data_IF_000009292368
#
_entry.id   IF_000009292368
#
_cell.length_a   1.000
_cell.length_b   1.000
_cell.length_c   1.000
_cell.angle_alpha   90.00
_cell.angle_beta   90.00
_cell.angle_gamma   90.00
#
_symmetry.space_group_name_H-M   'P 1'
#
loop_
_entity.id
_entity.type
_entity.pdbx_description
1 polymer ?
#
# COMPACT_ATOMS: atom_id res chain seq x y z
N UNK A 1 -15.07 -37.28 -30.36
CA UNK A 1 -15.65 -36.34 -29.77
C UNK A 1 -15.04 -36.39 -28.27
N UNK A 2 -14.41 -37.05 -27.41
CA UNK A 2 -14.28 -36.90 -26.09
C UNK A 2 -12.88 -36.59 -26.39
N UNK A 3 -12.26 -36.29 -27.42
CA UNK A 3 -10.94 -36.14 -27.13
C UNK A 3 -10.89 -34.41 -27.86
N UNK A 4 -11.53 -33.89 -28.69
CA UNK A 4 -12.52 -32.18 -28.89
C UNK A 4 -12.64 -31.63 -27.39
N UNK A 5 -13.28 -32.55 -26.97
CA UNK A 5 -13.52 -31.87 -25.05
C UNK A 5 -12.68 -31.72 -24.23
N UNK A 6 -12.05 -32.94 -24.27
CA UNK A 6 -10.82 -32.57 -23.21
C UNK A 6 -9.55 -31.45 -23.89
N UNK A 7 -9.52 -31.51 -24.95
CA UNK A 7 -8.90 -30.45 -25.80
C UNK A 7 -9.32 -28.67 -25.08
N UNK A 8 -10.50 -28.61 -25.30
CA UNK A 8 -11.42 -27.37 -24.94
C UNK A 8 -11.17 -27.55 -23.17
N UNK A 9 -11.47 -28.37 -22.68
CA UNK A 9 -11.49 -28.13 -21.05
C UNK A 9 -9.79 -28.08 -20.59
N UNK A 10 -8.75 -28.19 -21.69
CA UNK A 10 -7.26 -27.97 -21.04
C UNK A 10 -7.08 -26.54 -21.61
N UNK A 11 -7.85 -26.61 -22.48
CA UNK A 11 -7.32 -24.71 -22.94
C UNK A 11 -8.61 -23.66 -22.38
N UNK A 12 -9.48 -24.47 -22.08
CA UNK A 12 -10.52 -23.44 -20.63
C UNK A 12 -9.69 -22.87 -19.78
N UNK A 13 -8.94 -24.08 -19.12
CA UNK A 13 -8.20 -24.21 -17.96
C UNK A 13 -6.90 -23.46 -18.28
N UNK A 14 -6.16 -23.60 -18.81
CA UNK A 14 -5.21 -22.87 -19.57
C UNK A 14 -5.15 -21.54 -19.67
N UNK A 15 -6.63 -21.08 -20.36
CA UNK A 15 -7.02 -19.41 -20.13
C UNK A 15 -7.06 -18.85 -18.78
N UNK A 16 -8.35 -19.92 -17.93
CA UNK A 16 -8.71 -19.45 -16.71
C UNK A 16 -7.18 -19.15 -16.27
N UNK A 17 -5.91 -20.10 -16.24
CA UNK A 17 -5.06 -20.20 -15.49
C UNK A 17 -3.82 -18.66 -15.85
N UNK A 18 -4.08 -18.47 -17.07
CA UNK A 18 -3.24 -17.41 -17.59
C UNK A 18 -4.28 -16.03 -17.68
N UNK A 19 -4.79 -15.58 -16.20
CA UNK A 19 -5.82 -14.45 -16.01
C UNK A 19 -4.92 -13.17 -16.18
N UNK A 20 -5.25 -11.95 -17.11
CA UNK A 20 -4.24 -10.88 -17.41
C UNK A 20 -5.11 -10.15 -15.97
N UNK A 21 -3.76 -9.82 -15.06
CA UNK A 21 -3.71 -8.89 -14.65
C UNK A 21 -3.07 -7.67 -15.16
N UNK A 22 -3.70 -6.50 -14.39
CA UNK A 22 -2.92 -5.22 -15.04
C UNK A 22 -2.31 -4.93 -13.80
N UNK A 23 -0.87 -3.87 -14.05
CA UNK A 23 -0.34 -3.02 -13.04
C UNK A 23 -1.12 -1.52 -12.58
N UNK A 24 -0.72 -1.26 -11.65
CA UNK A 24 -0.94 0.51 -11.49
C UNK A 24 0.17 1.39 -12.22
N UNK A 25 -0.55 1.55 -13.23
CA UNK A 25 1.02 2.98 -13.16
C UNK A 25 1.10 4.27 -12.98
N UNK A 26 1.88 4.93 -12.77
CA UNK A 26 1.84 6.06 -12.85
C UNK A 26 1.40 7.18 -14.00
N UNK A 27 0.67 8.12 -14.13
CA UNK A 27 0.05 8.42 -14.94
C UNK A 27 0.63 10.05 -15.12
N UNK A 28 1.45 10.30 -14.64
CA UNK A 28 2.35 11.32 -14.61
C UNK A 28 3.61 10.98 -14.96
N UNK A 29 4.59 11.73 -15.30
CA UNK A 29 5.85 11.34 -16.30
C UNK A 29 6.97 12.41 -14.89
N UNK A 30 6.25 12.68 -14.51
CA UNK A 30 7.48 13.15 -13.42
C UNK A 30 6.30 13.19 -11.45
N UNK A 31 6.95 13.52 -11.03
CA UNK A 31 6.58 12.76 -9.50
C UNK A 31 7.09 14.11 -8.21
N UNK A 32 6.47 14.22 -7.16
CA UNK A 32 6.50 15.33 -6.54
C UNK A 32 6.35 16.68 -7.37
N UNK A 33 5.01 17.44 -7.41
CA UNK A 33 4.56 18.44 -7.67
C UNK A 33 4.60 19.22 -6.69
N UNK A 34 5.95 20.03 -5.75
CA UNK A 34 5.37 21.23 -5.11
C UNK A 34 4.94 21.88 -5.96
N UNK A 35 3.38 22.57 -5.48
CA UNK A 35 2.76 23.40 -6.34
C UNK A 35 3.13 24.79 -5.82
N UNK A 36 4.16 25.28 -6.06
CA UNK A 36 4.78 26.31 -5.49
C UNK A 36 3.96 27.65 -5.93
N UNK A 37 2.86 27.65 -6.36
CA UNK A 37 1.87 28.59 -6.02
C UNK A 37 0.96 28.74 -5.18
N UNK A 38 2.05 30.01 -4.30
CA UNK A 38 2.04 30.73 -2.96
C UNK A 38 2.02 30.23 -1.78
N UNK A 39 3.16 30.65 -0.85
CA UNK A 39 3.05 30.23 0.28
C UNK A 39 1.69 30.13 1.69
N UNK A 40 0.31 30.12 0.83
CA UNK A 40 -0.99 30.40 1.21
C UNK A 40 -1.31 29.01 1.20
N UNK A 41 -1.12 28.06 0.43
CA UNK A 41 -1.42 26.28 0.26
C UNK A 41 -0.57 25.37 0.66
N UNK A 42 -1.43 24.39 1.37
CA UNK A 42 -0.69 23.32 2.08
C UNK A 42 0.48 22.82 0.48
N UNK A 43 0.76 22.31 1.17
CA UNK A 43 1.78 21.66 -0.23
C UNK A 43 1.44 20.04 -0.45
N UNK A 44 1.19 20.18 -1.69
CA UNK A 44 0.32 18.58 -2.29
C UNK A 44 2.24 17.92 -2.54
N UNK A 45 1.96 16.68 -2.64
CA UNK A 45 2.72 15.69 -3.31
C UNK A 45 2.10 14.56 -3.37
N UNK A 46 3.00 13.82 -4.27
CA UNK A 46 2.76 12.10 -5.02
C UNK A 46 4.14 11.58 -5.08
N UNK A 47 4.02 10.51 -4.48
CA UNK A 47 4.87 9.45 -4.84
C UNK A 47 4.36 8.35 -5.27
N UNK A 48 5.04 7.35 -6.32
CA UNK A 48 4.73 6.09 -6.94
C UNK A 48 5.85 4.96 -6.85
N UNK A 49 5.03 3.92 -6.16
CA UNK A 49 6.06 2.68 -6.13
C UNK A 49 5.39 1.28 -6.71
N UNK A 50 6.10 0.73 -7.39
CA UNK A 50 5.98 -0.97 -8.10
C UNK A 50 5.63 -1.88 -7.08
N UNK A 51 5.62 -2.87 -7.55
CA UNK A 51 5.33 -4.31 -6.11
C UNK A 51 6.10 -4.75 -5.52
N UNK A 52 7.56 -4.08 -5.59
CA UNK A 52 8.81 -4.07 -4.79
C UNK A 52 9.08 -3.27 -4.06
N UNK A 53 8.37 -1.86 -4.08
CA UNK A 53 8.52 -0.61 -3.05
C UNK A 53 9.66 0.17 -4.03
N UNK A 54 9.90 0.18 -5.38
CA UNK A 54 11.04 0.79 -5.74
C UNK A 54 9.46 1.69 -6.65
N UNK A 55 10.49 3.19 -6.50
CA UNK A 55 9.81 4.49 -6.91
C UNK A 55 10.40 4.05 -8.29
N UNK A 56 9.10 4.88 -9.03
CA UNK A 56 8.97 5.15 -10.44
C UNK A 56 9.56 6.36 -10.79
N UNK A 57 10.66 6.29 -11.78
CA UNK A 57 11.46 7.57 -11.80
C UNK A 57 10.85 8.39 -12.69
N UNK A 58 11.22 9.34 -12.62
CA UNK A 58 10.72 10.59 -14.03
C UNK A 58 11.60 10.26 -15.06
N UNK A 59 9.97 10.40 -16.20
CA UNK A 59 10.57 10.01 -17.48
C UNK A 59 10.22 8.13 -17.87
N UNK A 60 9.68 7.50 -16.53
CA UNK A 60 9.91 5.82 -16.84
C UNK A 60 8.78 5.55 -18.11
N UNK A 61 8.00 6.17 -18.67
CA UNK A 61 6.95 5.49 -19.76
C UNK A 61 7.94 5.64 -20.93
N UNK A 62 8.86 7.05 -20.72
CA UNK A 62 9.74 7.04 -22.10
C UNK A 62 11.12 5.63 -22.55
N UNK A 63 11.08 4.90 -21.38
CA UNK A 63 11.77 3.67 -21.50
C UNK A 63 11.05 2.75 -22.23
N UNK A 64 9.98 2.39 -21.90
CA UNK A 64 9.30 1.11 -22.10
C UNK A 64 7.90 0.93 -23.68
N UNK A 65 7.73 2.81 -23.98
CA UNK A 65 6.65 3.27 -25.02
C UNK A 65 7.87 3.06 -26.10
N UNK A 66 6.55 3.73 -27.30
CA UNK A 66 7.50 4.58 -28.14
C UNK A 66 7.99 5.68 -27.80
N UNK A 67 8.98 6.33 -27.94
CA UNK A 67 9.18 8.20 -27.78
C UNK A 67 8.15 8.92 -27.40
N UNK A 68 7.22 8.72 -28.39
CA UNK A 68 5.86 9.64 -28.76
C UNK A 68 4.90 9.33 -27.97
N UNK A 69 4.57 8.67 -26.60
CA UNK A 69 3.57 8.25 -26.13
C UNK A 69 3.60 8.70 -25.07
N UNK A 70 2.53 9.55 -24.13
CA UNK A 70 2.28 10.39 -23.14
C UNK A 70 2.14 8.73 -22.08
N UNK A 71 2.19 9.76 -21.07
CA UNK A 71 2.44 8.41 -19.70
C UNK A 71 1.17 8.17 -19.36
N UNK A 72 0.07 8.85 -19.47
CA UNK A 72 -1.16 9.24 -19.00
C UNK A 72 -2.19 7.89 -19.93
N UNK A 73 -1.61 8.17 -21.38
CA UNK A 73 -2.30 6.94 -22.28
C UNK A 73 -1.77 5.39 -22.47
N UNK A 74 -0.60 5.65 -21.63
CA UNK A 74 0.51 4.20 -21.66
C UNK A 74 -0.46 3.05 -21.61
N UNK A 75 -0.57 1.94 -22.29
CA UNK A 75 -1.80 0.86 -22.13
C UNK A 75 -0.59 -0.50 -21.52
N UNK A 76 0.61 -0.15 -21.45
CA UNK A 76 1.81 -1.16 -21.31
C UNK A 76 2.36 -1.78 -22.65
N UNK A 77 3.46 -1.77 -22.86
CA UNK A 77 3.73 -1.92 -23.86
C UNK A 77 3.56 -3.32 -24.31
N UNK A 78 3.47 -4.24 -25.54
CA UNK A 78 3.69 -5.73 -25.82
C UNK A 78 5.01 -6.07 -25.07
N UNK A 79 6.10 -5.59 -24.44
CA UNK A 79 7.52 -5.18 -23.43
C UNK A 79 7.48 -5.23 -21.79
N UNK A 80 6.77 -5.55 -21.72
CA UNK A 80 6.81 -4.81 -20.07
C UNK A 80 6.74 -6.39 -19.91
N UNK A 81 7.71 -7.10 -19.74
CA UNK A 81 7.95 -8.34 -19.36
C UNK A 81 8.00 -9.08 -18.08
N UNK A 82 8.67 -8.01 -17.18
CA UNK A 82 8.62 -8.22 -15.66
C UNK A 82 7.18 -7.85 -15.03
N UNK A 83 7.39 -8.08 -13.66
CA UNK A 83 6.44 -8.04 -13.04
C UNK A 83 6.73 -6.94 -11.77
N UNK A 84 7.84 -6.15 -12.14
CA UNK A 84 8.39 -4.66 -11.45
C UNK A 84 9.13 -4.36 -12.47
N UNK A 85 9.67 -2.71 -11.83
CA UNK A 85 10.69 -2.16 -12.43
C UNK A 85 11.98 -2.80 -12.50
N UNK A 86 12.28 -3.13 -11.25
CA UNK A 86 13.63 -4.15 -10.82
C UNK A 86 13.91 -5.07 -12.11
N UNK A 87 12.41 -6.01 -11.73
CA UNK A 87 12.82 -7.64 -12.74
C UNK A 87 12.98 -7.13 -14.39
N UNK A 88 12.25 -6.00 -14.78
CA UNK A 88 12.61 -5.44 -15.70
C UNK A 88 13.98 -4.88 -16.21
N UNK A 89 14.61 -4.16 -15.20
CA UNK A 89 16.11 -3.92 -15.48
C UNK A 89 16.84 -5.30 -15.76
N UNK A 90 16.57 -6.24 -15.53
CA UNK A 90 16.96 -7.64 -15.59
C UNK A 90 16.40 -8.28 -16.58
N UNK A 91 15.27 -8.64 -17.15
CA UNK A 91 15.27 -9.24 -17.99
C UNK A 91 15.13 -8.55 -19.60
N UNK A 92 15.57 -7.58 -19.42
CA UNK A 92 16.24 -6.98 -20.46
C UNK A 92 17.76 -5.63 -19.88
N UNK A 93 18.45 -6.28 -19.59
CA UNK A 93 19.52 -5.78 -19.01
C UNK A 93 19.74 -4.21 -19.98
N UNK A 94 19.51 -3.23 -18.88
CA UNK A 94 19.28 -1.63 -19.25
C UNK A 94 20.13 -0.79 -17.73
N UNK A 95 21.56 -1.04 -18.31
CA UNK A 95 22.52 -0.25 -16.76
C UNK A 95 21.44 1.49 -16.49
N UNK A 96 21.44 1.62 -17.90
CA UNK A 96 21.26 3.56 -17.53
C UNK A 96 19.52 3.36 -16.70
N UNK A 97 18.34 2.88 -17.61
CA UNK A 97 17.34 2.66 -16.75
C UNK A 97 17.30 2.16 -15.41
N UNK A 98 18.49 1.44 -15.04
CA UNK A 98 18.75 0.86 -13.72
C UNK A 98 19.41 2.14 -12.84
N UNK A 99 20.41 2.52 -13.38
CA UNK A 99 20.69 3.98 -12.88
C UNK A 99 20.08 5.24 -12.62
N UNK A 100 18.59 5.31 -13.73
CA UNK A 100 17.92 5.99 -13.42
C UNK A 100 16.80 5.73 -12.01
N UNK A 101 16.60 4.27 -11.80
CA UNK A 101 15.84 4.39 -10.24
C UNK A 101 16.36 4.66 -9.74
N UNK A 102 17.78 4.01 -9.34
CA UNK A 102 18.42 4.53 -7.99
C UNK A 102 18.54 5.98 -7.95
N UNK A 103 19.09 6.71 -8.90
CA UNK A 103 19.10 8.38 -8.93
C UNK A 103 18.36 8.94 -8.37
N UNK A 104 17.06 8.79 -9.12
CA UNK A 104 15.91 9.54 -9.25
C UNK A 104 14.99 9.07 -8.00
N UNK A 105 15.41 7.71 -7.59
CA UNK A 105 14.83 7.61 -5.81
C UNK A 105 15.00 8.50 -5.16
N UNK A 106 16.58 8.84 -5.10
CA UNK A 106 17.72 9.77 -3.87
C UNK A 106 16.90 11.15 -3.99
N UNK A 107 16.92 11.51 -5.31
CA UNK A 107 15.90 13.08 -5.90
C UNK A 107 14.82 13.07 -5.14
N UNK A 108 13.92 11.75 -5.31
CA UNK A 108 12.36 11.84 -5.10
C UNK A 108 12.60 12.14 -3.03
N UNK A 109 13.16 10.89 -2.73
CA UNK A 109 13.41 11.43 -1.03
C UNK A 109 13.83 12.60 -0.72
N UNK A 110 14.67 13.54 -1.29
CA UNK A 110 15.36 14.84 -0.62
C UNK A 110 14.00 15.91 -0.99
N UNK A 111 13.45 15.65 -2.33
CA UNK A 111 12.36 16.57 -2.58
C UNK A 111 10.83 16.10 -1.29
N UNK A 112 11.05 15.19 -0.69
CA UNK A 112 9.90 14.75 0.03
C UNK A 112 10.56 15.18 1.04
N UNK A 113 11.70 15.10 1.97
CA UNK A 113 12.25 16.08 2.58
C UNK A 113 11.69 17.25 2.81
N UNK A 114 12.53 18.12 1.61
CA UNK A 114 11.95 19.70 1.57
C UNK A 114 10.62 19.47 1.60
N UNK A 115 9.63 18.64 1.30
CA UNK A 115 8.53 19.09 1.43
C UNK A 115 7.87 19.01 3.10
N UNK A 116 8.62 18.42 3.41
CA UNK A 116 8.26 18.05 5.51
C UNK A 116 8.72 19.37 5.78
N UNK A 117 10.17 19.74 5.20
CA UNK A 117 10.84 20.83 6.00
C UNK A 117 9.58 22.10 6.56
N UNK A 118 9.91 22.36 7.76
CA UNK A 118 8.90 23.81 7.97
C UNK A 118 7.48 23.27 8.22
N UNK A 119 7.27 22.38 8.29
CA UNK A 119 5.91 21.60 8.25
C UNK A 119 5.47 21.27 9.34
N UNK A 120 4.39 21.59 9.87
CA UNK A 120 3.56 20.92 11.60
C UNK A 120 3.63 19.72 11.04
N UNK A 121 1.98 19.54 10.32
CA UNK A 121 1.35 18.09 10.38
C UNK A 121 1.31 17.64 8.56
N UNK A 122 1.69 16.41 8.98
CA UNK A 122 1.33 15.70 7.00
C UNK A 122 0.51 14.85 7.40
N UNK A 123 -0.16 14.41 6.29
CA UNK A 123 -1.27 13.97 5.74
C UNK A 123 -0.77 13.20 4.84
N UNK A 124 -0.64 12.01 5.19
CA UNK A 124 -0.08 10.68 3.94
C UNK A 124 -1.33 9.94 3.51
N UNK A 125 -1.88 10.13 2.79
CA UNK A 125 -2.84 9.01 2.05
C UNK A 125 -2.41 8.33 0.99
N UNK A 126 -3.09 6.65 1.35
CA UNK A 126 -2.90 6.09 0.99
C UNK A 126 -3.85 4.64 0.48
N UNK A 127 -4.02 4.26 -0.49
CA UNK A 127 -5.07 3.76 -1.09
C UNK A 127 -4.93 2.02 -1.16
N UNK A 128 -6.07 1.30 -1.31
CA UNK A 128 -6.46 -0.07 -1.51
C UNK A 128 -5.59 -0.96 -2.83
N UNK A 129 -5.78 -2.11 -2.17
CA UNK A 129 -5.63 -2.58 -3.53
C UNK A 129 -6.61 -3.01 -4.72
N UNK A 130 -6.32 -3.15 -5.86
CA UNK A 130 -7.09 -3.11 -7.17
C UNK A 130 -7.64 -1.51 -7.11
N UNK A 131 -7.00 -0.40 -7.36
CA UNK A 131 -7.51 1.31 -7.54
C UNK A 131 -6.17 1.80 -8.37
N UNK A 132 -6.98 1.68 -9.58
CA UNK A 132 -5.66 3.08 -10.52
C UNK A 132 -5.55 4.14 -10.16
N UNK A 133 -4.83 4.82 -11.12
CA UNK A 133 -5.09 6.39 -10.31
C UNK A 133 -6.00 7.12 -10.27
N UNK A 134 -7.14 6.66 -11.55
CA UNK A 134 -8.06 7.93 -12.03
C UNK A 134 -9.69 6.95 -10.82
N UNK A 135 -9.14 6.50 -10.03
CA UNK A 135 -10.27 5.34 -9.06
C UNK A 135 -10.28 5.93 -7.60
N UNK A 136 -8.71 6.28 -7.55
CA UNK A 136 -7.81 7.11 -6.25
C UNK A 136 -7.92 7.88 -5.77
N UNK A 137 -7.79 8.69 -7.08
CA UNK A 137 -7.94 10.27 -7.06
C UNK A 137 -8.79 11.26 -6.64
N UNK A 138 -9.95 10.56 -6.63
CA UNK A 138 -11.37 11.20 -6.42
C UNK A 138 -11.70 10.97 -4.82
N UNK A 139 -11.54 9.84 -4.32
CA UNK A 139 -11.36 9.53 -2.76
C UNK A 139 -9.87 10.45 -1.87
N UNK A 140 -9.31 10.41 -2.42
CA UNK A 140 -7.84 11.50 -2.25
C UNK A 140 -8.17 13.00 -2.10
N UNK A 141 -9.51 13.21 -2.96
CA UNK A 141 -9.66 14.92 -3.37
C UNK A 141 -10.39 14.83 -2.19
N UNK A 142 -11.29 13.96 -1.92
CA UNK A 142 -12.43 14.03 -0.86
C UNK A 142 -11.91 14.39 0.43
N UNK A 143 -11.01 13.23 1.07
CA UNK A 143 -10.31 13.42 1.98
C UNK A 143 -9.29 14.71 2.49
N UNK A 144 -9.11 15.32 1.80
CA UNK A 144 -8.14 16.62 1.14
C UNK A 144 -9.44 17.47 1.94
N UNK A 145 -10.81 17.38 1.30
CA UNK A 145 -11.89 18.43 0.57
C UNK A 145 -12.17 18.62 2.69
N UNK A 146 -11.72 17.54 3.36
CA UNK A 146 -12.62 17.02 4.64
C UNK A 146 -11.48 17.62 5.40
N UNK A 147 -10.47 18.05 5.42
CA UNK A 147 -9.39 17.81 6.35
C UNK A 147 -9.43 19.44 6.92
N UNK A 148 -9.09 19.90 8.22
CA UNK A 148 -8.88 21.34 8.29
C UNK A 148 -7.59 21.38 7.86
N UNK A 149 -7.09 21.94 6.80
CA UNK A 149 -5.77 22.19 6.60
C UNK A 149 -5.24 23.56 6.65
N UNK A 150 -4.15 23.61 7.06
CA UNK A 150 -3.51 25.14 7.27
C UNK A 150 -2.04 24.92 6.32
N UNK A 151 -1.83 26.23 6.20
CA UNK A 151 -0.30 26.87 5.85
C UNK A 151 0.87 25.92 5.69
N UNK A 152 0.88 25.46 7.11
CA UNK A 152 1.59 24.74 7.61
C UNK A 152 1.86 23.25 7.90
N UNK A 153 0.92 22.87 6.80
CA UNK A 153 0.27 21.20 6.54
C UNK A 153 0.99 20.93 5.07
N UNK A 154 1.13 19.72 5.23
CA UNK A 154 1.51 19.26 3.89
C UNK A 154 0.89 17.98 3.29
N UNK A 155 0.86 17.30 2.33
CA UNK A 155 -0.20 16.21 2.02
C UNK A 155 0.36 15.62 0.94
N UNK A 156 0.55 14.28 1.46
CA UNK A 156 1.49 13.47 0.47
C UNK A 156 0.45 12.23 -0.40
N UNK A 157 0.18 12.28 -1.23
CA UNK A 157 -0.57 11.16 -1.91
C UNK A 157 0.49 9.80 -1.99
N UNK A 158 0.41 8.68 -1.67
CA UNK A 158 0.99 7.55 -1.82
C UNK A 158 0.24 6.22 -2.22
N UNK A 159 0.82 5.89 -3.76
CA UNK A 159 0.00 5.15 -4.72
C UNK A 159 1.44 4.17 -4.42
N UNK A 160 0.83 2.90 -4.45
CA UNK A 160 1.40 1.93 -4.67
C UNK A 160 0.82 0.46 -5.93
N UNK A 161 1.37 -0.31 -6.45
CA UNK A 161 1.29 -1.44 -7.48
C UNK A 161 0.35 -2.35 -7.00
N UNK A 162 -0.40 -2.62 -6.50
CA UNK A 162 -0.92 -3.50 -6.25
C UNK A 162 -1.52 -4.78 -7.04
N UNK A 163 -1.19 -4.22 -8.10
CA UNK A 163 -2.00 -4.70 -9.56
C UNK A 163 -3.59 -4.67 -9.03
N UNK A 164 -4.12 -4.97 -10.80
CA UNK A 164 -5.15 -4.86 -11.16
C UNK A 164 -6.29 -6.11 -11.92
N UNK A 165 -7.53 -6.54 -11.12
CA UNK A 165 -8.22 -7.50 -12.12
C UNK A 165 -9.26 -7.05 -12.01
N UNK A 166 -9.69 -7.73 -12.88
CA UNK A 166 -11.71 -7.73 -12.99
C UNK A 166 -12.09 -9.00 -12.84
N UNK A 167 -13.54 -9.15 -11.84
CA UNK A 167 -14.29 -10.41 -12.06
C UNK A 167 -13.01 -11.41 -11.26
N UNK A 168 -13.50 -12.74 -11.36
CA UNK A 168 -12.84 -13.58 -10.79
C UNK A 168 -11.33 -14.03 -10.61
N UNK A 169 -10.81 -13.11 -11.09
CA UNK A 169 -9.16 -12.68 -11.84
C UNK A 169 -8.75 -12.21 -10.45
N UNK A 170 -9.44 -11.01 -10.08
CA UNK A 170 -9.10 -10.42 -8.96
C UNK A 170 -9.23 -11.36 -7.36
N UNK A 171 -9.68 -12.19 -7.27
CA UNK A 171 -9.54 -13.07 -6.53
C UNK A 171 -8.22 -13.93 -6.24
N UNK A 172 -7.57 -13.94 -7.56
CA UNK A 172 -6.06 -14.18 -7.65
C UNK A 172 -4.98 -13.89 -7.65
N UNK A 173 -5.40 -12.36 -7.70
CA UNK A 173 -4.07 -11.74 -7.17
C UNK A 173 -3.95 -11.29 -6.04
N UNK A 174 -4.95 -11.27 -5.24
CA UNK A 174 -4.99 -10.84 -3.80
C UNK A 174 -4.07 -12.00 -2.77
N UNK A 175 -3.46 -12.73 -3.26
CA UNK A 175 -1.94 -13.11 -2.78
C UNK A 175 -1.12 -12.68 -3.14
N UNK A 176 -0.74 -12.21 -4.40
CA UNK A 176 0.02 -11.35 -4.44
C UNK A 176 0.06 -10.12 -4.34
N UNK A 177 -1.05 -9.31 -4.49
CA UNK A 177 -1.48 -7.98 -3.23
C UNK A 177 -1.40 -7.76 -1.96
N UNK A 178 -1.44 -9.25 -1.06
CA UNK A 178 -0.63 -9.14 0.33
C UNK A 178 0.64 -9.04 0.59
N UNK A 179 1.67 -9.31 -0.06
CA UNK A 179 3.05 -9.74 -0.47
C UNK A 179 3.59 -8.20 -1.11
N UNK A 180 2.72 -8.05 -1.88
CA UNK A 180 3.33 -6.55 -2.57
C UNK A 180 3.29 -5.43 -1.80
N UNK A 181 1.98 -5.59 -1.29
CA UNK A 181 1.39 -4.30 0.13
C UNK A 181 2.56 -4.29 1.20
N UNK A 182 3.23 -5.41 1.58
CA UNK A 182 4.25 -5.76 2.55
C UNK A 182 5.31 -5.04 2.10
N UNK A 183 5.90 -4.91 0.84
CA UNK A 183 7.15 -4.63 -0.23
C UNK A 183 6.67 -2.84 -0.17
N UNK A 184 5.82 -2.28 -0.51
CA UNK A 184 5.34 -1.28 -0.77
C UNK A 184 5.32 -0.36 0.64
N UNK A 185 4.31 -1.15 1.60
CA UNK A 185 5.12 0.19 3.18
C UNK A 185 6.85 -0.57 3.30
N UNK A 186 7.21 -1.80 3.51
CA UNK A 186 8.53 -1.66 4.17
C UNK A 186 10.16 -0.89 3.24
N UNK A 187 9.70 -0.95 1.93
CA UNK A 187 10.26 -0.32 1.06
C UNK A 187 10.25 0.85 0.71
N UNK A 188 9.03 1.39 0.49
CA UNK A 188 8.44 2.79 -0.55
C UNK A 188 8.20 3.45 0.58
N UNK A 189 6.70 3.39 0.97
CA UNK A 189 6.26 4.11 2.30
C UNK A 189 7.54 4.61 3.71
N UNK A 190 8.39 3.32 3.85
CA UNK A 190 8.81 3.74 5.17
C UNK A 190 10.17 4.81 4.73
N UNK A 191 10.58 4.50 3.39
CA UNK A 191 11.43 5.79 2.97
C UNK A 191 11.38 6.96 2.65
N UNK A 192 9.62 7.45 2.84
CA UNK A 192 9.04 8.29 2.85
C UNK A 192 8.94 8.59 4.08
N UNK A 193 8.51 7.89 5.13
CA UNK A 193 8.32 8.55 6.54
C UNK A 193 9.94 8.54 7.24
N UNK A 194 10.31 7.99 6.89
CA UNK A 194 12.19 8.33 7.28
C UNK A 194 12.96 9.67 6.99
N UNK A 195 12.12 10.20 6.07
CA UNK A 195 12.66 11.46 5.58
C UNK A 195 11.74 12.60 6.54
N UNK A 196 10.71 12.20 7.38
CA UNK A 196 9.73 13.02 8.66
C UNK A 196 10.55 12.93 9.78
N UNK A 197 10.79 14.22 10.39
CA UNK A 197 11.25 14.28 11.85
C UNK A 197 10.83 15.30 12.68
N UNK A 198 10.08 15.34 13.40
CA UNK A 198 9.31 15.88 14.33
C UNK A 198 7.97 16.14 14.32
N UNK A 199 7.14 16.14 13.07
CA UNK A 199 5.80 16.16 12.64
C UNK A 199 4.76 15.39 13.24
N UNK A 200 3.54 16.10 13.20
CA UNK A 200 2.64 15.38 13.76
C UNK A 200 2.19 14.05 12.37
N UNK A 201 1.68 13.29 11.87
CA UNK A 201 1.49 12.38 10.87
C UNK A 201 0.19 12.10 10.74
N UNK A 202 -0.24 11.64 10.02
CA UNK A 202 -1.49 11.47 9.91
C UNK A 202 -1.74 10.35 8.43
N UNK A 203 -1.60 9.16 9.10
CA UNK A 203 -1.49 8.15 8.05
C UNK A 203 -2.73 7.75 7.50
N UNK A 204 -3.61 7.76 6.47
CA UNK A 204 -4.86 7.77 6.55
C UNK A 204 -5.03 6.60 5.37
N UNK A 205 -5.75 5.61 5.47
CA UNK A 205 -5.42 4.35 4.61
C UNK A 205 -6.99 3.79 4.45
N UNK A 206 -7.50 2.89 3.01
CA UNK A 206 -8.47 2.37 3.04
C UNK A 206 -7.54 0.78 2.53
N UNK A 207 -8.60 -0.28 2.60
CA UNK A 207 -8.28 -1.47 2.33
C UNK A 207 -6.79 -2.45 3.06
N UNK A 208 -6.21 -2.96 2.04
CA UNK A 208 -4.72 -3.16 2.04
C UNK A 208 -3.68 -2.09 2.02
N UNK A 209 -4.04 -0.90 1.90
CA UNK A 209 -3.27 0.26 2.71
C UNK A 209 -2.54 0.17 4.06
N UNK A 210 -3.71 -0.33 4.72
CA UNK A 210 -3.45 -0.25 6.02
C UNK A 210 -2.39 -1.41 6.14
N UNK A 211 -2.09 -2.60 5.53
CA UNK A 211 -0.92 -3.43 5.03
C UNK A 211 0.57 -2.40 5.24
N UNK A 212 0.48 -1.62 4.25
CA UNK A 212 1.08 -0.72 3.90
C UNK A 212 1.29 0.06 4.88
N UNK A 213 0.76 0.60 5.36
CA UNK A 213 1.59 1.70 6.72
C UNK A 213 1.83 0.51 7.58
N UNK A 214 1.43 -0.51 8.27
CA UNK A 214 1.73 -1.80 9.56
C UNK A 214 3.36 -2.20 8.64
N UNK A 215 3.56 -2.01 7.44
CA UNK A 215 4.50 -2.73 7.28
C UNK A 215 5.55 -1.74 6.82
N UNK A 216 5.42 -0.48 6.77
CA UNK A 216 6.20 0.87 6.76
C UNK A 216 6.63 0.91 8.52
N UNK A 217 5.56 0.47 9.38
CA UNK A 217 6.41 0.82 10.74
C UNK A 217 6.98 0.04 11.10
N UNK A 218 7.45 -1.53 10.46
CA UNK A 218 7.76 -2.61 11.41
C UNK A 218 7.90 -3.52 10.41
N UNK A 219 8.80 -4.65 10.62
CA UNK A 219 9.23 -5.27 9.67
C UNK A 219 8.04 -6.38 9.48
N UNK A 220 7.38 -6.96 8.21
CA UNK A 220 6.42 -7.60 7.60
C UNK A 220 7.16 -9.22 7.97
N UNK A 221 5.93 -10.08 8.11
CA UNK A 221 5.98 -11.27 7.95
C UNK A 221 5.83 -11.66 6.80
N UNK A 222 6.12 -12.49 5.74
CA UNK A 222 5.83 -12.96 4.38
C UNK A 222 5.12 -14.30 4.36
N UNK A 223 4.28 -14.64 3.61
CA UNK A 223 3.88 -16.00 3.54
C UNK A 223 4.86 -17.16 2.94
N UNK A 224 5.21 -18.25 3.42
CA UNK A 224 6.14 -18.92 2.47
C UNK A 224 5.90 -18.93 0.79
N UNK A 225 5.29 -18.86 0.19
CA UNK A 225 4.95 -19.28 -1.36
C UNK A 225 5.15 -17.70 -2.00
N UNK A 226 4.96 -16.77 -1.21
CA UNK A 226 5.45 -15.44 -1.55
C UNK A 226 7.13 -14.96 -1.44
N UNK A 227 7.50 -16.01 -0.31
CA UNK A 227 9.23 -15.25 -0.19
C UNK A 227 9.98 -16.57 -1.37
N UNK A 228 9.40 -17.83 -1.37
CA UNK A 228 9.81 -18.71 -2.15
C UNK A 228 9.45 -18.14 -3.62
N UNK A 229 8.68 -17.76 -4.38
CA UNK A 229 8.02 -17.02 -5.37
C UNK A 229 9.14 -16.05 -5.74
N UNK A 230 9.40 -14.66 -4.54
CA UNK A 230 10.68 -13.47 -4.65
C UNK A 230 12.28 -14.33 -5.18
N UNK A 231 12.56 -14.89 -3.70
CA UNK A 231 13.78 -15.70 -4.21
C UNK A 231 14.07 -16.31 -5.31
N UNK A 232 13.41 -17.02 -5.78
CA UNK A 232 13.34 -17.36 -7.24
C UNK A 232 13.65 -16.16 -8.25
N UNK A 233 12.42 -15.07 -8.53
CA UNK A 233 12.73 -14.26 -8.82
C UNK A 233 13.96 -13.19 -8.89
N UNK A 234 13.98 -13.14 -7.73
CA UNK A 234 15.47 -12.26 -7.34
C UNK A 234 16.80 -12.96 -7.06
N UNK A 235 17.01 -14.41 -7.26
CA UNK A 235 18.41 -14.84 -7.41
C UNK A 235 18.68 -14.77 -8.49
N UNK A 236 17.78 -14.52 -10.10
CA UNK A 236 18.61 -13.86 -11.24
C UNK A 236 19.34 -12.52 -10.83
N UNK A 237 18.46 -11.72 -9.89
CA UNK A 237 19.20 -10.21 -9.92
C UNK A 237 19.78 -10.02 -9.43
N UNK A 238 21.09 -11.03 -8.57
CA UNK A 238 22.39 -11.14 -7.91
C UNK A 238 22.34 -10.64 -6.58
N UNK A 239 23.19 -10.07 -6.21
CA UNK A 239 22.93 -10.57 -4.59
C UNK A 239 22.78 -9.09 -4.49
N UNK A 240 22.91 -7.96 -4.96
CA UNK A 240 22.13 -6.73 -4.29
C UNK A 240 20.47 -6.63 -4.33
N UNK A 241 19.77 -8.07 -4.34
CA UNK A 241 18.70 -8.24 -3.83
C UNK A 241 17.77 -9.00 -3.17
N UNK A 242 18.89 -9.88 -2.16
CA UNK A 242 19.26 -11.15 -1.75
C UNK A 242 18.35 -10.85 -0.79
N UNK A 243 18.16 -9.44 -0.08
CA UNK A 243 17.41 -8.82 0.66
C UNK A 243 16.02 -7.65 0.30
N UNK A 244 16.05 -8.16 -0.71
CA UNK A 244 14.09 -7.55 -0.53
C UNK A 244 13.32 -7.65 0.05
N UNK A 245 13.61 -9.12 0.72
CA UNK A 245 12.28 -9.63 1.73
C UNK A 245 12.26 -9.02 3.43
N UNK A 246 14.16 -8.71 3.66
CA UNK A 246 14.91 -8.20 4.33
C UNK A 246 15.25 -6.69 4.63
N UNK A 247 14.63 -5.60 4.42
CA UNK A 247 14.41 -4.60 4.38
C UNK A 247 14.86 -3.75 5.33
N UNK A 248 15.71 -2.66 5.66
CA UNK A 248 16.24 -1.92 6.80
C UNK A 248 15.05 -1.54 7.59
N UNK A 249 15.46 -1.73 8.56
CA UNK A 249 14.01 -1.25 10.07
C UNK A 249 13.81 0.49 10.02
N UNK A 250 12.98 0.51 10.18
CA UNK A 250 12.56 2.04 10.39
C UNK A 250 13.93 3.11 10.89
N UNK A 251 14.06 4.45 10.52
CA UNK A 251 15.45 4.94 11.64
C UNK A 251 14.58 5.68 12.81
N UNK A 252 15.95 5.08 13.71
CA UNK A 252 15.76 5.43 14.88
C UNK A 252 15.42 6.80 15.26
N UNK A 253 14.78 7.53 15.72
CA UNK A 253 15.31 8.91 16.33
C UNK A 253 14.52 10.24 15.87
N UNK A 254 13.46 9.74 14.69
CA UNK A 254 12.58 10.13 13.96
C UNK A 254 11.68 11.57 14.94
N UNK A 255 11.14 11.14 16.25
CA UNK A 255 10.38 11.96 17.05
C UNK A 255 9.23 12.61 16.29
N UNK A 256 8.73 11.55 15.51
CA UNK A 256 7.01 12.23 14.91
C UNK A 256 5.96 11.78 16.24
N UNK A 257 5.24 11.59 15.72
CA UNK A 257 3.92 11.65 16.16
C UNK A 257 2.98 11.33 15.45
N UNK A 258 2.65 9.90 15.16
CA UNK A 258 1.75 9.03 14.06
C UNK A 258 0.49 8.97 14.84
N UNK A 259 -0.51 9.12 13.66
CA UNK A 259 -1.95 8.95 13.79
C UNK A 259 -2.69 8.27 12.98
N UNK A 260 -3.00 6.92 13.12
CA UNK A 260 -3.61 6.07 12.01
C UNK A 260 -4.89 5.83 11.91
N UNK A 261 -5.47 6.33 10.52
CA UNK A 261 -6.55 6.16 10.33
C UNK A 261 -6.66 5.19 9.27
N UNK A 262 -7.89 3.91 9.68
CA UNK A 262 -8.41 3.11 8.34
C UNK A 262 -9.54 2.87 8.27
N UNK A 263 -9.93 3.12 6.76
CA UNK A 263 -10.98 2.21 6.19
C UNK A 263 -10.95 1.19 6.19
N UNK A 264 -11.90 0.27 6.24
CA UNK A 264 -12.40 -1.19 5.46
C UNK A 264 -10.83 -1.74 6.11
N UNK A 265 -10.27 -1.78 6.80
CA UNK A 265 -9.02 -2.24 6.73
C UNK A 265 -8.70 -3.71 6.25
N UNK A 266 -7.97 -4.35 5.28
CA UNK A 266 -8.24 -5.31 4.83
C UNK A 266 -6.98 -6.32 5.09
N UNK A 267 -6.85 -6.03 6.73
CA UNK A 267 -5.63 -6.60 7.42
C UNK A 267 -6.17 -7.63 8.44
N UNK A 268 -5.32 -8.54 8.75
CA UNK A 268 -5.80 -9.11 10.58
C UNK A 268 -4.44 -9.21 11.45
N UNK A 269 -4.92 -10.48 12.36
CA UNK A 269 -3.43 -10.44 13.35
C UNK A 269 -1.94 -10.78 12.56
N UNK A 270 -2.09 -11.28 11.79
CA UNK A 270 -0.62 -11.39 10.95
C UNK A 270 0.08 -10.17 10.53
N UNK A 271 -0.77 -9.23 9.65
CA UNK A 271 -0.06 -7.99 9.74
C UNK A 271 0.74 -6.96 10.84
N UNK A 272 0.15 -7.87 11.80
CA UNK A 272 0.78 -7.16 13.69
C UNK A 272 1.90 -8.18 14.03
N UNK A 273 2.06 -9.11 13.20
CA UNK A 273 3.32 -10.06 14.07
C UNK A 273 4.37 -9.57 13.70
N UNK A 274 5.35 -9.65 15.00
CA UNK A 274 6.66 -9.36 14.98
C UNK A 274 7.56 -10.50 13.67
N UNK A 275 8.60 -9.74 13.45
CA UNK A 275 9.33 -10.54 12.20
C UNK A 275 10.33 -11.93 12.79
N UNK A 276 9.87 -12.02 14.09
CA UNK A 276 10.78 -12.80 14.36
C UNK A 276 10.00 -14.38 15.20
N UNK A 277 8.76 -14.16 14.48
CA UNK A 277 7.37 -15.42 14.86
C UNK A 277 7.52 -15.74 13.42
N UNK A 278 8.15 -15.40 12.11
CA UNK A 278 8.47 -16.28 10.83
C UNK A 278 8.75 -17.04 10.74
N UNK A 279 9.41 -17.88 11.77
CA UNK A 279 10.13 -19.58 11.23
C UNK A 279 8.19 -19.76 12.05
N UNK A 280 7.65 -19.91 13.43
CA UNK A 280 6.61 -20.11 13.89
C UNK A 280 5.57 -19.82 12.71
N UNK A 281 5.26 -19.53 12.20
CA UNK A 281 4.04 -18.69 10.89
C UNK A 281 4.35 -20.02 9.99
N UNK A 282 5.93 -20.44 9.67
CA UNK A 282 6.36 -21.27 8.52
C UNK A 282 5.71 -22.76 8.94
N UNK A 283 5.83 -22.74 10.67
CA UNK A 283 5.00 -24.39 11.02
C UNK A 283 3.83 -23.88 11.34
N UNK A 284 3.17 -23.46 10.70
CA UNK A 284 1.92 -22.75 11.23
C UNK A 284 0.84 -22.92 12.66
N UNK A 285 1.65 -21.97 13.47
CA UNK A 285 1.90 -22.05 14.64
C UNK A 285 1.17 -21.37 15.49
N UNK A 286 0.77 -20.24 14.58
CA UNK A 286 0.24 -18.81 14.72
C UNK A 286 1.41 -18.15 15.19
N UNK A 287 0.72 -16.34 15.54
CA UNK A 287 1.66 -15.28 16.10
C UNK A 287 1.29 -15.21 17.71
N UNK A 288 2.55 -15.08 18.34
CA UNK A 288 2.30 -14.87 19.53
C UNK A 288 3.09 -13.44 20.17
N UNK A 289 3.82 -12.62 19.47
CA UNK A 289 4.54 -11.76 20.32
C UNK A 289 3.93 -10.71 18.32
N UNK A 290 3.44 -9.48 19.21
CA UNK A 290 2.79 -8.93 17.68
C UNK A 290 4.56 -7.74 17.96
N UNK A 291 4.82 -6.80 16.52
CA UNK A 291 5.45 -6.12 16.50
C UNK A 291 5.04 -4.84 17.25
N UNK A 292 6.10 -4.15 17.24
CA UNK A 292 5.95 -2.17 17.81
C UNK A 292 5.62 -1.50 16.63
N UNK A 293 4.62 -0.65 17.44
CA UNK A 293 4.55 0.55 16.42
C UNK A 293 4.90 1.58 16.94
N UNK A 294 6.25 1.95 16.59
CA UNK A 294 7.46 2.72 16.86
C UNK A 294 6.53 4.33 16.34
N UNK A 295 6.78 5.28 17.63
CA UNK A 295 5.85 6.74 17.16
C UNK A 295 4.28 7.20 16.84
N UNK A 296 3.52 5.56 17.40
CA UNK A 296 2.24 5.78 16.88
C UNK A 296 1.62 6.72 18.34
N UNK A 297 0.90 7.53 18.17
CA UNK A 297 -0.13 8.42 19.49
C UNK A 297 -1.37 7.54 19.42
N UNK A 298 -2.19 7.61 18.02
CA UNK A 298 -3.66 6.96 18.17
C UNK A 298 -3.60 6.25 17.02
N UNK A 299 -4.67 5.38 16.84
CA UNK A 299 -4.72 4.07 15.93
C UNK A 299 -6.65 4.44 16.29
N UNK A 300 -6.94 4.50 14.68
CA UNK A 300 -8.37 4.94 14.31
C UNK A 300 -8.92 3.51 13.34
N UNK A 301 -10.08 3.15 13.56
CA UNK A 301 -10.38 2.29 12.48
C UNK A 301 -11.58 2.04 12.16
N UNK A 302 -12.16 1.57 11.40
CA UNK A 302 -14.03 1.22 10.90
C UNK A 302 -13.94 -0.42 10.62
N UNK A 303 -15.04 -0.98 11.92
CA UNK A 303 -15.56 -1.98 11.58
C UNK A 303 -17.00 -1.84 10.44
N UNK A 304 -17.12 -2.60 9.32
CA UNK A 304 -17.87 -2.73 8.51
C UNK A 304 -18.10 -4.35 8.60
N UNK A 305 -19.36 -5.29 9.30
CA UNK A 305 -19.46 -6.47 9.57
C UNK A 305 -20.26 -7.13 8.19
N UNK A 306 -20.55 -6.16 7.26
CA UNK A 306 -21.50 -5.82 5.89
C UNK A 306 -20.87 -6.39 4.41
N UNK A 307 -19.16 -6.07 4.59
CA UNK A 307 -18.14 -5.46 3.52
C UNK A 307 -18.03 -6.92 3.12
N UNK A 308 -18.65 -7.69 1.75
CA UNK A 308 -18.68 -8.53 1.12
C UNK A 308 -16.83 -8.94 0.96
N UNK A 309 -16.32 -8.02 0.59
CA UNK A 309 -14.66 -8.14 0.57
C UNK A 309 -13.75 -8.66 1.68
N UNK A 310 -14.50 -7.61 3.06
CA UNK A 310 -14.04 -8.58 3.84
C UNK A 310 -14.36 -9.83 4.59
N UNK A 311 -15.76 -10.23 4.43
CA UNK A 311 -16.32 -11.66 4.44
C UNK A 311 -15.78 -12.47 3.81
N UNK A 312 -15.17 -11.78 2.29
CA UNK A 312 -15.31 -13.46 1.32
C UNK A 312 -13.64 -14.08 1.72
N UNK A 313 -12.96 -13.45 2.12
CA UNK A 313 -11.41 -14.28 2.68
C UNK A 313 -11.91 -15.03 4.19
N UNK A 314 -12.25 -14.79 4.70
CA UNK A 314 -13.21 -15.88 5.76
C UNK A 314 -13.37 -17.57 5.15
N UNK A 315 -12.63 -18.58 5.38
CA UNK A 315 -12.14 -19.93 5.07
C UNK A 315 -11.63 -20.19 3.38
N UNK A 316 -10.93 -19.32 2.96
CA UNK A 316 -10.18 -19.57 1.52
C UNK A 316 -8.80 -19.11 1.89
N UNK A 317 -8.63 -18.96 2.73
CA UNK A 317 -7.17 -18.31 3.13
C UNK A 317 -6.40 -18.37 4.67
N UNK A 318 -7.15 -19.54 5.68
CA UNK A 318 -7.46 -19.80 7.14
C UNK A 318 -6.82 -18.82 7.93
N UNK A 319 -5.20 -18.11 7.42
CA UNK A 319 -4.18 -18.18 8.53
C UNK A 319 -3.16 -16.76 8.24
N UNK A 320 -3.05 -16.74 6.71
CA UNK A 320 -1.49 -15.68 6.56
C UNK A 320 -2.72 -14.40 5.78
N UNK A 321 -3.65 -14.35 5.29
CA UNK A 321 -4.56 -13.55 4.72
C UNK A 321 -5.68 -12.85 5.23
N UNK A 322 -5.87 -12.89 6.77
CA UNK A 322 -7.36 -12.46 6.86
C UNK A 322 -7.42 -10.89 6.41
N UNK A 323 -8.42 -10.49 6.88
CA UNK A 323 -9.78 -9.23 6.69
C UNK A 323 -10.16 -9.42 8.00
N UNK A 324 -10.08 -9.65 8.84
CA UNK A 324 -10.92 -9.84 9.90
C UNK A 324 -10.18 -8.75 11.19
N UNK A 325 -9.90 -7.92 10.93
CA UNK A 325 -9.66 -6.68 11.62
C UNK A 325 -10.59 -5.45 11.31
N UNK A 326 -10.90 -5.30 10.00
CA UNK A 326 -11.71 -4.60 9.65
C UNK A 326 -13.39 -5.04 9.99
N UNK A 327 -12.98 -6.38 10.04
CA UNK A 327 -14.84 -7.07 9.82
C UNK A 327 -15.13 -7.41 11.86
N UNK A 328 -14.43 -7.94 12.16
CA UNK A 328 -14.51 -8.55 13.72
C UNK A 328 -13.99 -7.60 14.90
N UNK A 329 -14.95 -6.95 14.98
CA UNK A 329 -14.76 -5.83 16.35
C UNK A 329 -13.57 -6.98 17.56
N UNK A 330 -13.57 -8.00 17.56
CA UNK A 330 -12.80 -8.79 18.62
C UNK A 330 -11.08 -9.06 18.33
N UNK A 331 -11.01 -9.02 17.01
CA UNK A 331 -10.05 -9.13 16.47
C UNK A 331 -8.67 -7.92 16.63
N UNK A 332 -9.58 -6.56 16.62
CA UNK A 332 -8.91 -5.43 17.14
C UNK A 332 -8.60 -5.30 18.41
N UNK A 333 -9.23 -5.42 18.64
CA UNK A 333 -9.54 -5.45 20.51
C UNK A 333 -8.72 -6.52 21.17
N UNK A 334 -8.71 -7.85 21.01
CA UNK A 334 -7.66 -8.31 21.59
C UNK A 334 -5.83 -8.48 21.21
N UNK A 335 -5.52 -7.09 19.93
CA UNK A 335 -4.35 -6.50 19.51
C UNK A 335 -3.84 -5.81 20.61
N UNK A 336 -5.41 -4.63 20.41
CA UNK A 336 -4.81 -3.52 21.37
C UNK A 336 -4.73 -3.91 22.55
N UNK A 337 -5.09 -5.03 23.57
CA UNK A 337 -5.50 -5.61 24.68
C UNK A 337 -4.02 -6.20 25.08
N UNK A 338 -3.84 -7.21 23.73
CA UNK A 338 -2.21 -7.93 24.22
C UNK A 338 -1.16 -6.96 24.04
N UNK A 339 -1.11 -5.71 23.00
CA UNK A 339 0.23 -4.65 23.12
C UNK A 339 0.28 -3.22 22.50
N UNK A 340 -0.80 -2.87 22.58
CA UNK A 340 -1.09 -1.41 22.21
C UNK A 340 -1.74 -0.80 23.33
N UNK A 341 -2.09 -1.06 24.42
CA UNK A 341 -2.78 -0.38 25.97
C UNK A 341 -3.77 0.55 25.76
N UNK A 342 -4.47 0.38 25.31
CA UNK A 342 -6.24 1.22 24.85
C UNK A 342 -6.14 2.13 23.32
N UNK A 343 -5.00 2.37 22.78
CA UNK A 343 -4.70 2.95 21.88
C UNK A 343 -5.16 2.52 20.62
N UNK A 344 -6.07 2.10 20.26
CA UNK A 344 -6.94 1.34 19.30
C UNK A 344 -8.56 1.79 19.39
N UNK A 345 -9.04 2.49 18.27
CA UNK A 345 -10.44 2.88 18.53
C UNK A 345 -11.22 2.69 17.56
N UNK A 346 -12.00 1.83 18.01
CA UNK A 346 -12.77 1.54 16.84
C UNK A 346 -14.02 2.23 16.06
N UNK A 347 -14.51 1.99 15.01
CA UNK A 347 -15.81 3.28 14.42
C UNK A 347 -16.24 1.97 13.82
N UNK A 348 -18.06 1.57 13.77
CA UNK A 348 -18.71 0.98 13.60
C UNK A 348 -19.72 1.58 12.17
N UNK A 349 -19.28 1.12 11.13
CA UNK A 349 -20.51 1.71 9.69
C UNK A 349 -21.55 1.62 9.99
N UNK A 350 -22.37 2.09 10.50
CA UNK A 350 -24.20 2.35 10.72
C UNK A 350 -24.89 2.92 9.63
N UNK A 351 -25.69 2.13 8.72
CA UNK A 351 -25.80 0.63 8.70
C UNK A 351 -24.49 0.65 8.01
N UNK A 352 -24.12 -1.17 8.01
CA UNK A 352 -23.33 -1.55 7.58
C UNK A 352 -23.03 -1.45 6.20
N UNK A 353 -21.97 -1.02 5.45
CA UNK A 353 -21.88 -0.92 3.98
C UNK A 353 -21.56 -2.38 3.57
N UNK A 354 -22.55 -2.81 2.24
CA UNK A 354 -22.58 -3.64 1.47
C UNK A 354 -21.33 -3.54 0.20
N UNK A 355 -20.72 -2.68 0.04
CA UNK A 355 -19.55 -2.42 -0.77
C UNK A 355 -18.27 -1.80 -0.53
N UNK A 356 -17.53 -2.61 -0.97
CA UNK A 356 -16.02 -2.07 -0.49
C UNK A 356 -15.25 -0.85 -1.06
N UNK A 357 -15.79 0.05 -1.18
CA UNK A 357 -15.90 1.24 -2.14
C UNK A 357 -15.05 2.31 -1.46
N UNK A 358 -13.99 2.60 -2.04
CA UNK A 358 -13.06 3.44 -1.21
C UNK A 358 -13.83 5.24 -1.53
N UNK A 359 -14.07 5.51 -1.94
CA UNK A 359 -15.34 6.69 -2.03
C UNK A 359 -16.54 6.64 -1.07
N UNK A 360 -16.61 5.33 -0.85
CA UNK A 360 -18.07 5.06 -0.22
C UNK A 360 -17.55 4.83 1.41
N UNK A 361 -16.52 4.53 1.88
CA UNK A 361 -15.98 4.81 3.37
C UNK A 361 -15.57 5.82 3.72
N UNK A 362 -14.54 7.16 2.53
CA UNK A 362 -14.57 8.29 2.67
C UNK A 362 -15.69 8.99 2.91
N UNK A 363 -16.89 9.63 2.35
CA UNK A 363 -18.29 10.01 2.29
C UNK A 363 -19.34 9.42 3.48
N UNK A 364 -18.65 8.59 4.27
CA UNK A 364 -19.36 8.02 5.14
C UNK A 364 -19.16 8.83 6.72
N UNK A 365 -20.47 8.64 7.11
CA UNK A 365 -20.28 10.11 8.91
C UNK A 365 -19.06 9.69 9.73
N UNK A 366 -18.91 8.01 9.65
CA UNK A 366 -17.84 7.76 10.42
C UNK A 366 -16.39 7.82 10.29
N UNK A 367 -16.38 8.30 9.00
CA UNK A 367 -15.29 8.66 8.67
C UNK A 367 -14.95 9.91 9.30
N UNK A 368 -15.90 10.98 8.90
CA UNK A 368 -15.74 12.60 9.35
C UNK A 368 -15.56 12.21 11.04
N UNK A 369 -16.21 11.60 11.61
CA UNK A 369 -16.09 11.29 13.27
C UNK A 369 -14.81 10.59 13.72
N UNK A 370 -14.11 10.19 12.72
CA UNK A 370 -12.63 9.52 12.86
C UNK A 370 -11.51 10.42 13.06
N UNK A 371 -12.29 11.70 11.82
CA UNK A 371 -11.00 13.16 11.85
C UNK A 371 -11.84 14.18 12.94
N UNK A 372 -12.74 14.40 13.12
CA UNK A 372 -13.38 14.45 14.39
C UNK A 372 -13.07 14.63 15.47
N UNK A 373 -12.29 13.41 15.70
CA UNK A 373 -12.19 12.63 17.33
C UNK A 373 -10.22 12.66 17.24
N UNK A 374 -9.73 13.00 16.01
CA UNK A 374 -8.57 13.70 15.66
C UNK A 374 -8.32 14.69 15.56
N UNK A 375 -9.18 16.03 16.01
CA UNK A 375 -9.21 17.49 15.86
C UNK A 375 -8.57 18.15 14.16
N UNK A 376 -9.13 16.87 13.03
CA UNK A 376 -8.43 17.22 12.04
C UNK A 376 -10.03 17.27 11.08
N UNK A 377 -10.86 17.37 11.38
CA UNK A 377 -11.93 17.42 10.62
C UNK A 377 -12.39 19.28 10.37
N UNK A 378 -12.27 19.73 9.32
CA UNK A 378 -12.92 21.10 8.64
C UNK A 378 -14.06 21.09 9.66
N UNK A 379 -13.92 22.29 10.26
CA UNK A 379 -15.34 22.76 10.88
C UNK A 379 -16.63 23.27 9.77
N UNK A 380 -17.08 23.29 10.04
CA UNK A 380 -18.33 23.42 8.74
C UNK A 380 -18.90 25.09 8.72
#
# INVERSE_FOLDING_TARGET
>A
MQRAIRIWLTVAAALALSGCYGHVFPTAGRFIYADDRTAAAPADAAVFVDPNGSFYPTGWCGYFGSRAQPCDIWRGPRRWKAASLLGETYLQPNPGFRALIESDEKRQLEQVRALASGKKRLFVLIHGYNNTVAETDPPFNEIKAMLDLRPDDGVLRFYWDGLTAKGIFGAKIWFNAVGNSQLAGSRGLRRVLDQFHGQEIYLIAHSRGASVILSALGDPVYSREFRDATDKATAAWGDDYRHLLTPKPPVSGRNNRLHILLMAAAVGRIDFCDVSEQERLDRNQGCRKLRPLPDVKSFRYTINTGDPVLRKFLGLGSRLNPTTFGLNPEVGRAIDEEAYGGMMRQYYTDPPRMKHSFIGYVTDQTFARMLADEGVLKPD
#
